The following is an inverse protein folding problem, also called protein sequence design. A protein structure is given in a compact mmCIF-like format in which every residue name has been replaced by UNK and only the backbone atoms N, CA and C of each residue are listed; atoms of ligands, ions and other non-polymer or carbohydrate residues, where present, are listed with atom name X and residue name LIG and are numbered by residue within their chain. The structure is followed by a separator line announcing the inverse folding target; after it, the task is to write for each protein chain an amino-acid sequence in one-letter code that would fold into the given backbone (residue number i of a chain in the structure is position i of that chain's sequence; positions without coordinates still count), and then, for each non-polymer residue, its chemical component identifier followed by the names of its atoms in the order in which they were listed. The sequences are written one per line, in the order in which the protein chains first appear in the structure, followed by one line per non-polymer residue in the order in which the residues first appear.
data_IF_517473351964
#
_entry.id   IF_517473351964
#
_cell.length_a   1.000
_cell.length_b   1.000
_cell.length_c   1.000
_cell.angle_alpha   90.00
_cell.angle_beta   90.00
_cell.angle_gamma   90.00
#
_symmetry.space_group_name_H-M   'P 1'
#
loop_
_entity.id
_entity.type
_entity.pdbx_description
1 polymer ?
#
# COMPACT_ATOMS: atom_id res chain seq x y z
N UNK A 1 36.95 12.10 -13.61
CA UNK A 1 36.19 11.24 -14.21
C UNK A 1 37.10 10.78 -15.51
N UNK A 2 37.74 11.43 -15.92
CA UNK A 2 38.49 10.87 -17.47
C UNK A 2 39.74 10.14 -17.03
N UNK A 3 40.23 10.08 -15.78
CA UNK A 3 41.45 9.29 -15.79
C UNK A 3 40.91 7.72 -14.73
N UNK A 4 39.60 7.43 -14.43
CA UNK A 4 39.33 6.52 -13.75
C UNK A 4 38.76 5.15 -15.02
N UNK A 5 38.76 3.93 -14.72
CA UNK A 5 38.69 2.91 -15.34
C UNK A 5 36.86 3.01 -14.96
N UNK A 6 36.32 2.40 -16.21
CA UNK A 6 34.65 2.54 -16.45
C UNK A 6 34.22 1.69 -14.97
N UNK A 7 35.09 0.74 -14.36
CA UNK A 7 34.59 -0.82 -13.49
C UNK A 7 34.72 0.28 -11.83
N UNK A 8 35.25 1.60 -11.91
CA UNK A 8 35.60 2.13 -10.64
C UNK A 8 34.10 3.11 -10.46
N UNK A 9 34.01 3.93 -12.03
CA UNK A 9 32.68 4.78 -12.32
C UNK A 9 31.75 4.04 -11.98
N UNK A 10 31.50 2.89 -12.29
CA UNK A 10 30.40 1.83 -11.96
C UNK A 10 30.06 1.96 -10.55
N UNK A 11 31.24 1.10 -9.81
CA UNK A 11 30.72 1.47 -8.42
C UNK A 11 30.36 2.49 -8.01
N UNK A 12 31.04 3.94 -8.21
CA UNK A 12 30.85 4.85 -7.20
C UNK A 12 29.11 4.98 -8.03
N UNK A 13 28.42 4.66 -8.95
CA UNK A 13 27.22 5.06 -9.32
C UNK A 13 26.66 4.42 -8.53
N UNK A 14 26.77 3.18 -8.13
CA UNK A 14 25.78 2.30 -7.25
C UNK A 14 25.64 2.30 -5.37
N UNK A 15 26.71 3.08 -5.48
CA UNK A 15 26.40 4.20 -3.76
C UNK A 15 25.87 5.39 -3.80
N UNK A 16 25.40 5.69 -4.65
CA UNK A 16 24.44 7.42 -5.25
C UNK A 16 23.13 7.27 -4.59
N UNK A 17 22.94 8.47 -4.06
CA UNK A 17 21.44 8.23 -3.79
C UNK A 17 20.52 8.51 -5.10
N UNK A 18 19.17 8.26 -5.03
CA UNK A 18 18.87 8.63 -6.46
C UNK A 18 18.58 9.67 -6.59
N UNK A 19 18.06 11.28 -6.14
CA UNK A 19 18.39 12.04 -6.63
C UNK A 19 19.71 12.56 -7.34
N UNK A 20 20.68 11.81 -6.80
CA UNK A 20 22.29 12.31 -6.99
C UNK A 20 22.76 11.73 -8.04
N UNK A 21 22.12 10.41 -8.76
CA UNK A 21 22.50 9.19 -9.34
C UNK A 21 21.49 9.85 -10.87
N UNK A 22 20.80 10.36 -10.79
CA UNK A 22 19.28 11.11 -11.52
C UNK A 22 20.34 12.45 -12.22
N UNK A 23 20.66 13.41 -11.18
CA UNK A 23 21.70 13.96 -11.38
C UNK A 23 22.99 14.20 -12.33
N UNK A 24 23.92 13.27 -11.62
CA UNK A 24 24.97 11.97 -12.68
C UNK A 24 25.15 12.19 -13.91
N UNK A 25 23.51 11.19 -14.11
CA UNK A 25 23.01 11.55 -15.81
C UNK A 25 23.02 12.90 -16.54
N UNK A 26 22.89 13.66 -16.17
CA UNK A 26 22.80 15.30 -16.73
C UNK A 26 24.43 15.74 -16.78
N UNK A 27 25.00 15.36 -15.84
CA UNK A 27 26.77 16.01 -15.56
C UNK A 27 27.35 16.05 -17.10
N UNK A 28 27.52 14.75 -18.05
CA UNK A 28 27.50 14.66 -19.18
C UNK A 28 27.40 13.71 -20.12
N UNK A 29 27.50 13.96 -21.29
CA UNK A 29 27.13 12.88 -22.12
C UNK A 29 27.76 11.61 -21.88
N UNK A 30 29.00 11.35 -21.80
CA UNK A 30 29.70 10.17 -21.60
C UNK A 30 29.08 9.63 -20.57
N UNK A 31 28.66 10.15 -19.41
CA UNK A 31 28.08 9.74 -18.26
C UNK A 31 26.96 9.00 -18.77
N UNK A 32 25.88 9.97 -19.38
CA UNK A 32 24.61 9.49 -19.74
C UNK A 32 24.64 8.37 -20.72
N UNK A 33 25.37 7.79 -21.85
CA UNK A 33 26.01 6.76 -21.99
C UNK A 33 26.02 5.66 -21.65
N UNK A 34 27.09 6.08 -20.36
CA UNK A 34 27.63 5.01 -19.64
C UNK A 34 26.47 4.21 -18.67
N UNK A 35 25.32 5.61 -18.19
CA UNK A 35 24.37 5.20 -17.80
C UNK A 35 23.45 4.71 -18.01
N UNK A 36 23.64 4.69 -19.55
CA UNK A 36 22.22 3.88 -20.29
C UNK A 36 22.69 2.69 -20.46
N UNK A 37 24.11 2.06 -20.74
CA UNK A 37 24.50 1.18 -21.02
C UNK A 37 24.00 -0.16 -19.76
N UNK A 38 24.17 0.44 -18.43
CA UNK A 38 24.78 0.15 -17.71
C UNK A 38 22.88 -0.47 -17.04
N UNK A 39 22.14 0.57 -17.85
CA UNK A 39 21.00 0.95 -16.51
C UNK A 39 20.29 0.53 -15.82
N UNK A 40 19.59 -0.98 -15.92
CA UNK A 40 19.15 -2.35 -15.57
C UNK A 40 20.31 -2.50 -14.39
N UNK A 41 21.05 -2.94 -14.32
CA UNK A 41 21.86 -3.56 -13.29
C UNK A 41 22.27 -2.21 -12.31
N UNK A 42 22.48 -0.70 -12.62
CA UNK A 42 22.79 0.05 -11.66
C UNK A 42 21.34 0.77 -10.65
N UNK A 43 20.38 -0.04 -11.97
CA UNK A 43 19.05 0.78 -10.92
C UNK A 43 18.60 -0.19 -10.24
N UNK A 44 18.80 -1.41 -10.08
CA UNK A 44 18.44 -3.14 -9.09
C UNK A 44 19.66 -2.68 -8.32
N UNK A 45 20.82 -2.36 -8.42
CA UNK A 45 22.15 -2.08 -7.33
C UNK A 45 21.94 -1.15 -6.23
N UNK A 46 21.05 0.20 -7.06
CA UNK A 46 20.86 1.10 -6.44
C UNK A 46 19.59 1.07 -5.41
N UNK A 47 18.37 0.32 -6.27
CA UNK A 47 17.24 -0.10 -5.63
C UNK A 47 17.29 -1.02 -4.39
N UNK A 48 17.97 -1.79 -4.30
CA UNK A 48 18.23 -3.10 -3.27
C UNK A 48 18.92 -2.30 -2.08
N UNK A 49 20.13 -1.10 -2.74
CA UNK A 49 20.80 -0.71 -1.23
C UNK A 49 19.89 0.36 -0.54
N UNK A 50 18.96 1.22 -1.11
CA UNK A 50 18.39 2.15 -0.80
C UNK A 50 17.06 2.13 -0.23
N UNK A 51 16.51 1.39 -0.72
CA UNK A 51 14.99 1.24 -0.51
C UNK A 51 14.80 -0.15 0.19
N UNK A 52 13.85 -0.06 0.89
CA UNK A 52 13.69 -1.33 1.76
C UNK A 52 13.04 -2.64 0.88
N UNK A 53 13.53 -4.01 0.92
CA UNK A 53 13.33 -5.20 0.40
C UNK A 53 11.61 -5.19 0.00
N UNK A 54 10.63 -4.65 1.19
CA UNK A 54 9.42 -4.44 0.83
C UNK A 54 9.18 -3.96 -0.31
N UNK A 55 9.82 -3.07 -0.69
CA UNK A 55 9.54 -1.82 -1.71
C UNK A 55 9.98 -2.80 -3.44
N UNK A 56 11.44 -2.97 -2.85
CA UNK A 56 11.81 -3.91 -4.24
C UNK A 56 11.28 -5.14 -4.84
N UNK A 57 10.74 -5.84 -4.07
CA UNK A 57 9.82 -7.05 -4.21
C UNK A 57 8.33 -6.40 -5.14
N UNK A 58 7.74 -5.41 -5.05
CA UNK A 58 6.74 -5.15 -5.51
C UNK A 58 6.92 -4.84 -7.06
N UNK A 59 6.02 -5.41 -7.43
CA UNK A 59 6.57 -5.58 -8.87
C UNK A 59 5.59 -3.87 -9.94
N UNK A 60 7.05 -3.61 -10.70
CA UNK A 60 6.13 -1.78 -10.95
C UNK A 60 5.84 -2.08 -11.76
N UNK A 61 4.83 -1.05 -11.71
CA UNK A 61 3.44 -1.05 -13.10
C UNK A 61 4.16 -1.01 -14.39
N UNK A 62 3.55 -2.09 -15.14
CA UNK A 62 4.30 -2.33 -16.53
C UNK A 62 5.30 -1.10 -16.88
N UNK A 63 6.36 -1.05 -16.49
CA UNK A 63 6.87 0.23 -16.84
C UNK A 63 7.64 0.33 -18.26
N UNK A 64 7.34 0.74 -19.45
CA UNK A 64 7.37 0.69 -20.73
C UNK A 64 9.02 1.47 -20.75
N UNK A 65 9.70 0.85 -20.84
CA UNK A 65 11.10 1.17 -21.41
C UNK A 65 12.12 2.06 -20.11
N UNK A 66 12.93 0.92 -19.47
CA UNK A 66 14.70 1.77 -18.88
C UNK A 66 13.98 1.09 -17.49
N UNK A 67 15.71 0.89 -16.76
CA UNK A 67 15.85 0.62 -15.52
C UNK A 67 15.38 2.28 -14.60
N UNK A 68 15.67 3.55 -15.02
CA UNK A 68 15.36 4.69 -14.49
C UNK A 68 13.93 4.55 -14.39
N UNK A 69 13.23 4.61 -15.11
CA UNK A 69 12.05 4.68 -14.52
C UNK A 69 11.21 3.43 -14.28
N UNK A 70 11.93 2.47 -13.94
CA UNK A 70 11.99 1.61 -12.95
C UNK A 70 12.28 2.00 -11.48
N UNK A 71 13.25 2.47 -11.37
CA UNK A 71 13.78 2.82 -10.34
C UNK A 71 12.98 4.60 -9.42
N UNK A 72 12.34 5.12 -10.66
CA UNK A 72 11.32 6.09 -10.39
C UNK A 72 10.00 5.54 -10.00
N UNK A 73 9.80 4.60 -10.35
CA UNK A 73 8.18 4.04 -9.60
C UNK A 73 8.65 3.23 -8.43
N UNK A 74 10.08 2.47 -8.01
CA UNK A 74 9.87 2.12 -6.53
C UNK A 74 10.08 3.50 -5.83
N UNK A 75 10.94 4.09 -6.04
CA UNK A 75 10.75 5.40 -5.31
C UNK A 75 9.30 5.97 -4.78
N UNK A 76 8.94 6.18 -5.81
CA UNK A 76 7.50 6.61 -5.55
C UNK A 76 6.66 6.34 -5.04
N UNK A 77 7.14 4.49 -4.89
CA UNK A 77 6.19 3.54 -4.03
C UNK A 77 6.74 3.66 -2.98
N UNK A 78 7.52 3.58 -2.63
CA UNK A 78 8.53 4.31 -0.83
C UNK A 78 7.80 5.29 -0.35
N UNK A 79 8.03 6.82 -1.41
CA UNK A 79 7.19 7.92 -0.91
C UNK A 79 5.99 7.57 -0.69
N UNK A 80 4.74 6.89 -1.26
CA UNK A 80 3.35 6.59 -0.94
C UNK A 80 3.44 6.12 0.41
N UNK A 81 4.12 5.12 0.79
CA UNK A 81 4.01 4.35 1.82
C UNK A 81 4.31 4.58 2.86
N UNK A 82 5.63 5.22 2.94
CA UNK A 82 5.74 5.98 4.10
C UNK A 82 5.08 7.43 4.36
N UNK A 83 4.44 8.14 3.34
CA UNK A 83 3.51 9.23 3.65
C UNK A 83 2.46 8.95 4.70
N UNK A 84 1.59 7.72 3.70
CA UNK A 84 0.30 7.26 4.28
C UNK A 84 0.63 6.24 5.57
N UNK A 85 1.61 5.84 5.94
CA UNK A 85 2.13 5.09 7.39
C UNK A 85 2.35 6.72 8.14
N UNK A 86 2.93 7.60 8.12
CA UNK A 86 3.10 8.78 8.79
C UNK A 86 1.11 9.11 8.72
N UNK A 87 0.65 9.69 8.47
CA UNK A 87 -0.45 9.81 8.02
C UNK A 87 -1.48 9.29 8.81
N UNK A 88 -1.35 7.90 8.88
CA UNK A 88 -1.99 6.61 9.74
C UNK A 88 -1.61 6.88 11.36
N UNK A 89 -0.08 7.44 11.43
CA UNK A 89 0.25 7.70 12.41
C UNK A 89 -0.23 8.79 13.14
N UNK A 90 0.29 10.14 12.69
CA UNK A 90 -0.35 11.18 13.09
C UNK A 90 -1.74 11.46 13.38
N UNK A 91 -3.06 10.58 12.41
CA UNK A 91 -4.05 10.98 12.64
C UNK A 91 -4.77 9.66 13.15
N UNK A 92 -4.58 8.44 13.42
CA UNK A 92 -5.09 7.58 14.08
C UNK A 92 -4.86 7.76 15.85
N UNK A 93 -6.26 7.30 15.98
CA UNK A 93 -6.10 7.37 17.77
C UNK A 93 -5.61 6.02 18.09
N UNK A 94 -4.80 5.58 18.50
CA UNK A 94 -3.91 4.55 18.91
C UNK A 94 -4.83 4.69 20.39
N UNK A 95 -5.10 3.59 21.09
CA UNK A 95 -5.66 4.15 22.58
C UNK A 95 -6.20 5.78 22.59
N UNK A 96 -5.41 6.30 22.84
CA UNK A 96 -5.06 8.16 23.02
C UNK A 96 -4.02 9.00 22.40
N UNK A 97 -3.07 8.31 21.43
CA UNK A 97 -1.76 8.60 21.30
C UNK A 97 -1.53 9.36 19.76
N UNK A 98 -1.33 10.39 19.29
CA UNK A 98 -1.55 10.60 18.05
C UNK A 98 0.43 10.83 18.73
N UNK A 99 1.25 9.96 16.72
CA UNK A 99 2.42 10.22 17.07
C UNK A 99 2.84 11.20 16.06
N UNK A 100 3.90 12.20 16.45
CA UNK A 100 4.74 13.26 15.42
C UNK A 100 5.22 12.36 13.86
N UNK A 101 5.56 12.92 13.10
CA UNK A 101 6.15 12.06 11.77
C UNK A 101 7.63 11.50 12.03
N UNK A 102 8.07 12.15 12.77
CA UNK A 102 9.30 11.55 13.29
C UNK A 102 9.66 10.73 14.92
N UNK A 103 8.57 10.62 15.30
CA UNK A 103 8.90 9.86 16.82
C UNK A 103 9.54 8.53 16.36
N UNK A 104 10.74 8.78 16.85
CA UNK A 104 11.33 7.37 16.99
C UNK A 104 11.05 5.89 17.44
N UNK A 105 9.94 6.79 18.69
CA UNK A 105 9.46 4.99 18.98
C UNK A 105 8.07 4.52 18.26
N UNK A 106 7.51 5.83 17.64
CA UNK A 106 6.70 4.77 16.28
C UNK A 106 7.44 4.30 14.74
N UNK A 107 8.71 4.01 15.04
CA UNK A 107 9.46 3.55 13.47
C UNK A 107 9.40 2.48 13.55
N UNK A 108 9.07 1.50 14.53
CA UNK A 108 8.10 -0.24 14.47
C UNK A 108 7.52 -0.19 13.93
N UNK A 109 6.07 0.76 14.46
CA UNK A 109 5.21 0.20 14.39
C UNK A 109 4.91 0.75 13.03
N UNK A 110 5.28 2.11 12.15
CA UNK A 110 5.98 2.75 11.19
C UNK A 110 6.09 1.69 10.17
N UNK A 111 7.01 0.94 10.63
CA UNK A 111 7.83 0.02 9.42
C UNK A 111 6.49 -1.21 9.19
N UNK A 112 6.13 -1.90 9.85
CA UNK A 112 4.50 -2.91 10.27
C UNK A 112 3.69 -2.47 9.56
N UNK A 113 3.18 -0.75 9.58
CA UNK A 113 2.10 -0.69 8.86
C UNK A 113 2.86 -0.15 7.34
N UNK A 114 4.00 0.25 6.68
CA UNK A 114 4.55 -0.03 5.40
C UNK A 114 4.22 -1.39 4.90
N UNK A 115 4.75 -2.21 5.50
CA UNK A 115 5.23 -3.40 5.07
C UNK A 115 3.33 -4.44 4.73
N UNK A 116 2.31 -4.07 5.70
CA UNK A 116 1.38 -4.31 5.48
C UNK A 116 0.54 -3.17 4.14
N UNK A 117 0.91 -2.40 4.15
CA UNK A 117 0.13 -1.57 3.15
C UNK A 117 1.22 -2.03 1.09
N UNK A 118 2.73 -2.29 1.72
CA UNK A 118 3.14 -2.36 0.49
C UNK A 118 2.23 -4.39 -0.14
N UNK A 119 2.11 -5.06 0.88
CA UNK A 119 0.97 -6.43 0.41
C UNK A 119 -0.28 -5.74 0.15
N UNK A 120 -0.52 -4.70 0.66
CA UNK A 120 -2.25 -4.37 -0.08
C UNK A 120 -1.84 -3.81 -1.41
N UNK A 121 -0.77 -3.49 -1.87
CA UNK A 121 -0.39 -2.38 -2.78
C UNK A 121 0.26 -4.07 -4.01
N UNK A 122 0.65 -4.73 -3.69
CA UNK A 122 1.26 -5.98 -4.65
C UNK A 122 -1.00 -6.62 -4.64
N UNK A 123 -1.36 -6.53 -4.50
CA UNK A 123 -3.17 -7.30 -4.47
C UNK A 123 -4.12 -6.01 -5.27
N UNK A 124 -3.41 -4.80 -5.70
CA UNK A 124 -3.78 -4.00 -6.53
C UNK A 124 -3.43 -3.83 -7.60
N UNK A 125 -2.10 -4.20 -7.19
CA UNK A 125 -1.17 -4.17 -9.03
C UNK A 125 -1.76 -5.86 -9.69
N UNK A 126 -2.11 -6.85 -9.02
CA UNK A 126 -2.52 -8.11 -9.46
C UNK A 126 -3.92 -7.72 -10.07
N UNK A 127 -4.79 -6.96 -9.25
CA UNK A 127 -6.41 -6.36 -10.26
C UNK A 127 -6.20 -5.64 -11.41
N UNK A 128 -4.95 -4.16 -11.47
CA UNK A 128 -5.10 -3.67 -12.28
C UNK A 128 -4.39 -4.30 -13.54
N UNK A 129 -3.66 -5.53 -13.49
CA UNK A 129 -2.76 -6.49 -14.29
C UNK A 129 -4.04 -6.93 -14.96
N UNK A 130 -4.92 -7.82 -14.13
CA UNK A 130 -6.27 -8.53 -14.97
C UNK A 130 -7.06 -7.49 -15.52
N UNK A 131 -7.37 -6.76 -14.90
CA UNK A 131 -8.14 -5.85 -15.64
C UNK A 131 -7.85 -4.95 -16.72
N UNK A 132 -6.70 -4.65 -16.88
CA UNK A 132 -6.11 -4.12 -17.84
C UNK A 132 -5.84 -5.14 -19.64
N UNK A 133 -5.69 -6.63 -19.06
CA UNK A 133 -5.38 -7.59 -19.96
C UNK A 133 -7.19 -7.66 -20.37
N UNK A 134 -8.02 -7.52 -19.23
CA UNK A 134 -9.84 -7.85 -19.62
C UNK A 134 -9.90 -6.56 -20.83
N UNK A 135 -9.72 -5.39 -20.32
CA UNK A 135 -9.93 -4.07 -21.44
C UNK A 135 -9.58 -4.35 -22.38
N UNK A 136 -8.32 -4.94 -22.58
CA UNK A 136 -7.13 -5.06 -23.88
C UNK A 136 -7.77 -6.13 -24.92
N UNK A 137 -8.33 -7.35 -24.00
CA UNK A 137 -9.36 -8.17 -24.92
C UNK A 137 -10.31 -7.59 -25.36
N UNK A 138 -11.03 -6.65 -24.94
CA UNK A 138 -12.72 -6.09 -24.95
C UNK A 138 -12.09 -5.39 -26.24
N UNK A 139 -11.37 -4.59 -26.47
CA UNK A 139 -10.72 -3.74 -27.36
C UNK A 139 -10.51 -4.36 -28.69
N UNK A 140 -9.53 -5.41 -28.78
CA UNK A 140 -8.97 -6.47 -30.08
C UNK A 140 -10.15 -7.35 -30.29
N UNK A 141 -11.73 -7.14 -30.13
CA UNK A 141 -13.05 -7.64 -30.60
C UNK A 141 -13.74 -6.97 -31.80
N UNK A 142 -13.49 -7.30 -32.90
CA UNK A 142 -14.08 -6.42 -33.82
C UNK A 142 -15.02 -6.17 -33.22
N UNK A 143 -15.95 -4.65 -33.78
CA UNK A 143 -17.24 -4.59 -33.62
C UNK A 143 -18.03 -5.68 -34.41
N UNK A 144 -18.84 -5.96 -33.48
CA UNK A 144 -19.45 -7.74 -33.98
C UNK A 144 -21.13 -6.73 -34.67
N UNK A 145 -21.37 -6.02 -35.50
CA UNK A 145 -22.85 -5.87 -35.93
C UNK A 145 -23.65 -6.98 -37.01
N UNK A 146 -23.09 -8.44 -36.88
CA UNK A 146 -23.34 -9.05 -38.05
C UNK A 146 -23.57 -10.34 -37.61
N UNK A 147 -23.89 -10.54 -35.86
CA UNK A 147 -23.54 -12.10 -35.71
C UNK A 147 -24.45 -11.64 -34.20
N UNK A 148 -25.87 -12.04 -33.95
CA UNK A 148 -26.54 -12.50 -32.98
C UNK A 148 -26.23 -13.19 -31.33
N UNK A 149 -24.61 -12.84 -31.58
CA UNK A 149 -23.84 -13.75 -30.09
C UNK A 149 -24.02 -12.69 -29.43
N UNK A 150 -25.22 -13.17 -28.22
CA UNK A 150 -24.77 -12.50 -26.89
C UNK A 150 -24.06 -11.98 -26.32
N UNK A 151 -23.49 -10.58 -26.49
CA UNK A 151 -23.02 -9.95 -24.87
C UNK A 151 -23.48 -10.73 -23.63
N UNK A 152 -22.06 -11.04 -23.32
CA UNK A 152 -22.45 -11.11 -21.73
C UNK A 152 -22.98 -10.39 -20.78
N UNK A 153 -23.91 -11.05 -20.15
CA UNK A 153 -24.47 -9.74 -19.04
C UNK A 153 -23.09 -9.20 -18.31
N UNK A 154 -23.68 -7.65 -18.50
CA UNK A 154 -22.27 -7.14 -18.13
C UNK A 154 -22.13 -7.50 -16.41
N UNK A 155 -23.12 -8.41 -15.34
CA UNK A 155 -22.16 -8.90 -14.27
C UNK A 155 -21.73 -10.60 -14.44
N UNK A 156 -21.81 -10.81 -15.19
CA UNK A 156 -21.35 -12.41 -15.37
C UNK A 156 -19.73 -11.84 -15.76
N UNK A 157 -19.40 -10.50 -17.21
CA UNK A 157 -18.01 -10.00 -17.26
C UNK A 157 -17.12 -9.82 -16.69
N UNK A 158 -18.22 -8.75 -15.31
CA UNK A 158 -17.02 -8.77 -13.86
C UNK A 158 -17.04 -9.76 -13.07
N UNK A 159 -18.08 -10.57 -13.04
CA UNK A 159 -17.59 -11.96 -12.30
C UNK A 159 -16.57 -12.90 -12.67
N UNK A 160 -16.52 -12.93 -14.01
CA UNK A 160 -14.97 -13.73 -14.70
C UNK A 160 -13.68 -12.84 -14.40
N UNK A 161 -13.60 -10.98 -14.79
CA UNK A 161 -12.50 -10.90 -14.00
C UNK A 161 -12.49 -10.89 -12.20
N UNK A 162 -13.42 -10.71 -11.36
CA UNK A 162 -13.17 -10.93 -10.45
C UNK A 162 -12.94 -12.37 -10.09
N UNK A 163 -13.28 -13.18 -10.47
CA UNK A 163 -13.01 -14.69 -10.29
C UNK A 163 -11.27 -14.76 -10.38
N UNK A 164 -11.10 -14.41 -11.81
CA UNK A 164 -9.31 -13.93 -12.24
C UNK A 164 -8.51 -13.55 -11.22
N UNK A 165 -8.92 -12.06 -10.90
CA UNK A 165 -7.96 -11.32 -10.29
C UNK A 165 -8.26 -12.05 -8.72
N UNK A 166 -9.13 -12.86 -8.05
CA UNK A 166 -8.99 -13.75 -6.71
C UNK A 166 -8.28 -14.78 -6.78
N UNK A 167 -8.08 -15.43 -8.07
CA UNK A 167 -6.97 -16.44 -8.38
C UNK A 167 -5.74 -16.31 -8.86
N UNK A 168 -5.49 -15.29 -8.93
CA UNK A 168 -3.87 -14.61 -8.89
C UNK A 168 -3.69 -14.16 -7.35
N UNK A 169 -4.29 -13.49 -6.94
CA UNK A 169 -4.33 -13.10 -5.60
C UNK A 169 -4.05 -14.19 -4.65
N UNK A 170 -4.99 -15.42 -4.56
CA UNK A 170 -4.46 -16.14 -4.21
C UNK A 170 -3.54 -17.23 -4.27
N UNK A 171 -3.00 -17.14 -5.37
CA UNK A 171 -1.84 -18.15 -6.11
C UNK A 171 -0.51 -16.73 -5.32
N UNK A 172 -0.18 -15.70 -5.80
CA UNK A 172 0.25 -14.72 -5.24
C UNK A 172 0.60 -15.19 -3.23
N UNK A 173 -0.35 -14.99 -3.09
CA UNK A 173 -0.78 -15.87 -1.17
C UNK A 173 0.12 -16.68 -0.68
N UNK A 174 -0.25 -18.05 -1.39
CA UNK A 174 0.16 -19.26 -1.18
C UNK A 174 1.85 -19.47 -1.67
N UNK A 175 2.07 -18.71 -2.92
CA UNK A 175 3.35 -18.80 -2.86
C UNK A 175 4.89 -17.96 -2.14
N UNK A 176 4.09 -16.80 -2.13
CA UNK A 176 4.84 -15.49 -1.98
C UNK A 176 4.53 -15.13 -0.46
N UNK A 177 3.39 -14.96 0.52
CA UNK A 177 2.77 -14.47 1.67
C UNK A 177 3.40 -15.01 2.80
N UNK A 178 4.33 -14.66 3.85
CA UNK A 178 4.71 -15.00 4.94
C UNK A 178 3.40 -14.82 5.90
N UNK A 179 3.78 -15.75 6.93
CA UNK A 179 3.15 -15.24 8.53
C UNK A 179 2.66 -14.05 9.19
N UNK A 180 4.62 -13.31 9.25
CA UNK A 180 4.87 -12.08 9.16
C UNK A 180 4.87 -11.63 8.44
N UNK A 181 4.44 -11.25 7.14
CA UNK A 181 3.04 -10.35 6.20
C UNK A 181 2.04 -10.27 6.46
N UNK A 182 1.41 -11.36 7.12
CA UNK A 182 -0.01 -11.44 7.44
C UNK A 182 -0.13 -10.68 8.74
N UNK A 183 0.47 -10.74 9.78
CA UNK A 183 0.90 -10.01 10.69
C UNK A 183 0.89 -8.52 10.49
N UNK A 184 1.81 -7.96 10.04
CA UNK A 184 2.12 -6.61 8.86
C UNK A 184 0.87 -6.16 8.47
N UNK A 185 0.16 -7.58 7.84
CA UNK A 185 -1.09 -6.64 6.99
C UNK A 185 -2.38 -6.44 8.43
N UNK A 186 -2.23 -6.90 9.14
CA UNK A 186 -3.29 -7.20 10.37
C UNK A 186 -2.82 -5.73 11.29
N UNK A 187 -1.66 -5.39 11.48
CA UNK A 187 -1.30 -4.17 12.20
C UNK A 187 -2.01 -3.06 11.13
N UNK A 188 -1.31 -2.66 10.08
CA UNK A 188 -2.26 -1.87 8.91
C UNK A 188 -3.33 -1.51 9.49
N UNK A 189 -4.36 -2.62 8.59
CA UNK A 189 -5.78 -2.62 8.82
C UNK A 189 -6.47 -2.36 10.24
N UNK A 190 -5.93 -2.41 11.41
CA UNK A 190 -6.25 -2.36 12.58
C UNK A 190 -5.73 -0.71 12.92
N UNK A 191 -4.84 -0.26 12.38
CA UNK A 191 -4.17 1.13 12.60
C UNK A 191 -4.84 2.45 11.42
N UNK A 192 -5.35 1.75 10.33
CA UNK A 192 -5.85 2.55 9.40
C UNK A 192 -7.45 2.39 9.65
N UNK A 193 -8.31 1.28 10.16
CA UNK A 193 -9.42 1.71 11.19
C UNK A 193 -9.63 2.48 11.97
N UNK A 194 -8.71 2.92 13.21
CA UNK A 194 -8.30 3.49 13.97
C UNK A 194 -8.12 5.06 13.70
N UNK A 195 -7.92 5.35 12.31
CA UNK A 195 -7.68 6.46 12.03
C UNK A 195 -8.86 6.92 11.17
N UNK A 196 -9.78 6.00 10.43
CA UNK A 196 -10.77 6.23 10.18
C UNK A 196 -12.04 6.95 11.23
N UNK A 197 -11.80 5.82 12.26
CA UNK A 197 -13.07 5.93 13.27
C UNK A 197 -13.02 7.33 14.26
N UNK A 198 -11.32 7.79 14.22
CA UNK A 198 -10.71 9.03 15.37
C UNK A 198 -11.25 10.44 14.24
N UNK A 199 -11.33 10.25 13.24
CA UNK A 199 -11.82 11.65 12.17
C UNK A 199 -13.29 12.57 12.12
N UNK A 200 -13.80 12.33 13.29
CA UNK A 200 -15.46 13.25 13.12
C UNK A 200 -16.49 11.81 12.63
N UNK A 201 -16.33 10.38 12.12
CA UNK A 201 -17.13 9.61 11.66
C UNK A 201 -17.87 9.29 12.13
N UNK A 202 -17.64 9.20 13.68
CA UNK A 202 -18.51 8.59 15.47
C UNK A 202 -19.91 9.50 14.73
N UNK A 203 -19.68 10.62 14.81
CA UNK A 203 -21.42 11.48 14.55
C UNK A 203 -21.97 11.10 13.51
N UNK A 204 -22.01 10.36 12.93
CA UNK A 204 -22.79 10.21 11.30
C UNK A 204 -22.87 8.94 11.77
N UNK A 205 -24.97 8.71 12.20
CA UNK A 205 -25.28 7.38 12.13
C UNK A 205 -24.82 6.10 11.16
N UNK A 206 -24.78 6.50 9.75
CA UNK A 206 -24.37 5.84 8.90
C UNK A 206 -23.08 4.98 9.37
N UNK A 207 -22.19 5.20 10.00
CA UNK A 207 -21.16 4.25 10.40
C UNK A 207 -21.45 3.55 11.37
N UNK A 208 -22.84 3.37 12.37
CA UNK A 208 -23.20 2.29 13.31
C UNK A 208 -23.40 1.43 12.97
N UNK A 209 -22.89 0.67 11.44
CA UNK A 209 -22.82 -0.46 10.85
C UNK A 209 -21.19 -1.14 11.00
N UNK A 210 -21.01 -2.20 12.14
CA UNK A 210 -20.07 -2.37 12.31
C UNK A 210 -18.87 -3.13 11.47
N UNK A 211 -19.23 -2.72 10.38
CA UNK A 211 -18.81 -3.45 9.24
C UNK A 211 -17.60 -2.71 8.11
N UNK A 212 -17.38 -1.45 8.78
CA UNK A 212 -16.46 -0.34 8.04
C UNK A 212 -14.90 -0.68 7.53
N UNK A 213 -13.96 -1.61 8.24
CA UNK A 213 -12.81 -1.17 8.28
C UNK A 213 -12.61 -2.59 9.48
N UNK A 214 -11.52 -3.51 9.14
CA UNK A 214 -11.08 -4.11 10.24
C UNK A 214 -12.18 -5.58 10.70
N UNK A 215 -13.11 -5.52 9.49
CA UNK A 215 -13.65 -6.66 9.82
C UNK A 215 -13.72 -7.51 8.27
N UNK A 216 -13.30 -8.85 8.02
CA UNK A 216 -13.37 -9.60 6.72
C UNK A 216 -14.24 -9.23 5.65
N UNK A 217 -15.54 -8.45 6.09
CA UNK A 217 -16.96 -8.44 5.12
C UNK A 217 -17.49 -6.29 5.00
N UNK A 218 -15.87 -5.57 5.30
CA UNK A 218 -15.61 -4.38 4.91
C UNK A 218 -15.83 -4.10 3.52
N UNK A 219 -16.75 -2.89 3.10
CA UNK A 219 -16.45 -2.53 1.47
C UNK A 219 -15.21 -1.66 1.66
N UNK A 220 -14.61 -1.13 2.42
CA UNK A 220 -13.35 -0.45 2.18
C UNK A 220 -12.08 -1.81 2.06
N UNK A 221 -12.07 -2.45 2.59
CA UNK A 221 -10.94 -3.67 2.30
C UNK A 221 -11.35 -3.90 1.09
N UNK A 222 -12.10 -4.24 0.35
CA UNK A 222 -12.13 -4.88 -1.08
C UNK A 222 -11.52 -3.71 -2.17
N UNK A 223 -12.30 -2.41 -1.46
CA UNK A 223 -11.93 -1.46 -2.53
C UNK A 223 -10.62 -0.93 -2.43
N UNK A 224 -10.10 -1.00 -1.26
CA UNK A 224 -8.25 -1.17 -1.26
C UNK A 224 -7.46 -1.85 -1.52
N UNK A 225 -7.97 -3.11 -1.24
CA UNK A 225 -7.46 -4.70 -2.17
C UNK A 225 -7.51 -4.31 -3.43
N UNK A 226 -8.42 -3.65 -4.02
CA UNK A 226 -8.08 -2.97 -5.65
C UNK A 226 -7.02 -1.62 -6.27
N UNK A 227 -7.28 -0.78 -5.28
CA UNK A 227 -6.70 0.36 -5.51
C UNK A 227 -5.32 0.67 -5.39
N UNK A 228 -4.92 0.24 -4.16
CA UNK A 228 -4.05 0.19 -3.19
C UNK A 228 -4.03 1.56 -2.40
N UNK A 229 -2.24 1.68 -1.67
CA UNK A 229 -2.59 3.00 -1.34
C UNK A 229 -2.22 4.15 -1.39
N UNK A 230 -2.17 4.50 -2.75
CA UNK A 230 -2.41 6.01 -3.05
C UNK A 230 -3.63 6.56 -2.56
N UNK A 231 -5.10 6.01 -2.37
CA UNK A 231 -6.12 5.94 -2.17
C UNK A 231 -6.43 6.73 -0.88
N UNK A 232 -5.74 5.94 -0.29
CA UNK A 232 -5.68 6.13 1.04
C UNK A 232 -4.83 7.72 1.53
N UNK A 233 -4.22 7.64 0.84
CA UNK A 233 -2.97 9.11 1.20
C UNK A 233 -3.80 10.07 0.27
N UNK A 234 -4.63 10.10 -0.87
CA UNK A 234 -5.54 11.08 -1.06
C UNK A 234 -6.78 11.21 -0.43
N UNK A 235 -7.13 10.57 0.29
CA UNK A 235 -8.26 10.66 1.46
C UNK A 235 -8.16 11.02 2.44
N UNK A 236 -6.93 11.10 3.35
CA UNK A 236 -6.52 11.92 4.05
C UNK A 236 -5.35 12.97 3.52
N UNK A 237 -4.95 13.38 2.68
CA UNK A 237 -4.25 14.45 2.47
C UNK A 237 -5.21 15.36 2.22
N UNK A 238 -6.51 15.40 0.87
CA UNK A 238 -7.40 16.41 1.37
C UNK A 238 -7.74 17.36 1.90
N UNK A 239 -8.13 18.62 1.50
CA UNK A 239 -8.06 19.94 2.18
C UNK A 239 -9.94 19.96 2.73
N UNK A 240 -10.32 18.42 2.34
CA UNK A 240 -11.60 18.54 2.51
C UNK A 240 -12.08 17.36 3.75
N UNK A 241 -12.84 17.56 4.32
CA UNK A 241 -13.24 16.80 5.49
C UNK A 241 -13.48 15.39 4.97
N UNK A 242 -12.63 14.46 5.98
CA UNK A 242 -12.54 13.08 5.81
C UNK A 242 -14.17 12.47 5.57
N UNK A 243 -15.09 12.84 6.85
CA UNK A 243 -16.24 12.36 6.02
C UNK A 243 -17.46 12.74 4.34
N UNK A 244 -16.73 13.95 3.93
CA UNK A 244 -17.33 14.18 2.81
C UNK A 244 -16.47 13.13 1.46
N UNK A 245 -15.03 12.77 1.75
CA UNK A 245 -14.57 11.76 0.63
C UNK A 245 -15.05 9.97 0.93
N UNK A 246 -15.35 9.90 2.54
CA UNK A 246 -16.30 8.51 2.56
C UNK A 246 -17.46 8.80 2.05
N UNK A 247 -18.59 9.58 2.14
CA UNK A 247 -19.57 10.25 1.01
C UNK A 247 -19.84 10.22 -0.49
N UNK A 248 -18.54 10.55 -0.84
CA UNK A 248 -17.94 10.31 -2.29
C UNK A 248 -17.33 8.84 -2.61
N UNK A 249 -16.63 8.16 -2.18
CA UNK A 249 -16.69 6.77 -2.10
C UNK A 249 -17.77 5.64 -2.02
N UNK A 250 -18.59 6.49 -1.18
CA UNK A 250 -19.86 5.33 -1.26
C UNK A 250 -20.71 5.79 -1.78
N UNK A 251 -20.74 7.11 -3.24
CA UNK A 251 -21.44 7.39 -3.68
C UNK A 251 -21.64 6.54 -4.92
N UNK A 252 -19.87 6.54 -5.58
CA UNK A 252 -19.38 5.47 -6.25
C UNK A 252 -20.38 3.94 -6.22
N UNK A 253 -20.29 3.61 -5.01
CA UNK A 253 -20.52 2.71 -4.38
C UNK A 253 -21.64 2.22 -4.86
N UNK A 254 -22.60 3.29 -4.24
CA UNK A 254 -24.34 3.40 -3.90
C UNK A 254 -24.92 3.07 -5.56
N UNK A 255 -23.99 3.72 -7.15
CA UNK A 255 -23.88 4.14 -8.13
C UNK A 255 -23.81 2.79 -9.11
N UNK A 256 -23.05 1.59 -8.17
CA UNK A 256 -23.20 0.41 -8.77
C UNK A 256 -24.04 -0.82 -8.56
N UNK A 257 -24.12 -1.43 -9.45
CA UNK A 257 -25.28 -2.92 -9.28
C UNK A 257 -25.15 -3.53 -8.38
N UNK A 258 -26.00 -3.79 -7.69
CA UNK A 258 -25.63 -5.01 -6.59
C UNK A 258 -25.55 -5.82 -6.68
N UNK A 259 -25.57 -6.99 -7.72
CA UNK A 259 -24.84 -7.84 -8.30
C UNK A 259 -23.16 -7.69 -8.18
N UNK A 260 -22.07 -6.72 -9.07
CA UNK A 260 -21.41 -6.70 -9.03
C UNK A 260 -20.70 -6.01 -6.96
N UNK A 261 -21.38 -5.41 -6.23
CA UNK A 261 -20.79 -5.27 -4.90
C UNK A 261 -20.60 -6.91 -4.08
N UNK A 262 -22.08 -7.70 -4.60
CA UNK A 262 -21.89 -8.92 -4.05
C UNK A 262 -20.66 -9.87 -4.51
N UNK A 263 -20.31 -9.73 -5.83
CA UNK A 263 -18.87 -10.37 -6.44
C UNK A 263 -17.49 -10.06 -5.73
N UNK A 264 -17.78 -8.74 -5.92
CA UNK A 264 -16.60 -7.73 -5.25
C UNK A 264 -16.49 -8.43 -3.78
N UNK A 265 -17.28 -8.14 -2.85
CA UNK A 265 -17.28 -8.64 -1.33
C UNK A 265 -17.33 -9.95 -1.08
N UNK A 266 -17.67 -10.95 -2.05
CA UNK A 266 -17.42 -12.45 -1.84
C UNK A 266 -16.17 -12.24 -2.33
N UNK A 267 -15.58 -11.98 -3.18
CA UNK A 267 -13.88 -12.19 -3.16
C UNK A 267 -12.92 -11.61 -1.96
N UNK A 268 -13.36 -10.44 -1.98
CA UNK A 268 -12.14 -10.08 -0.68
C UNK A 268 -12.73 -10.68 0.65
N UNK A 269 -13.62 -10.95 0.75
CA UNK A 269 -14.02 -12.00 1.76
C UNK A 269 -13.06 -13.39 1.83
N UNK A 270 -13.37 -14.28 0.84
CA UNK A 270 -12.54 -15.51 0.03
C UNK A 270 -11.05 -15.05 0.18
N UNK A 271 -10.13 -14.01 -0.06
CA UNK A 271 -8.90 -13.28 0.07
C UNK A 271 -8.70 -13.15 1.19
N UNK A 272 -9.13 -12.93 2.63
CA UNK A 272 -9.04 -12.54 3.97
C UNK A 272 -9.28 -13.91 4.53
N UNK A 273 -10.20 -15.00 4.03
CA UNK A 273 -9.93 -16.11 4.51
C UNK A 273 -8.84 -16.93 4.68
N UNK A 274 -8.47 -17.03 3.34
CA UNK A 274 -6.74 -17.69 2.96
C UNK A 274 -5.98 -17.12 3.76
N UNK A 275 -5.74 -15.37 3.87
CA UNK A 275 -4.70 -14.83 4.83
C UNK A 275 -4.50 -15.52 6.64
N UNK A 276 -6.05 -15.52 6.61
CA UNK A 276 -6.10 -15.88 8.36
C UNK A 276 -5.79 -17.48 8.44
N UNK A 277 -5.94 -18.43 7.15
CA UNK A 277 -5.57 -19.97 7.14
C UNK A 277 -3.98 -20.18 6.78
N UNK A 278 -2.76 -18.94 6.63
CA UNK A 278 -1.60 -18.76 6.79
C UNK A 278 -0.84 -18.33 8.18
N UNK A 279 -1.92 -17.34 9.04
CA UNK A 279 -1.63 -17.36 10.10
C UNK A 279 -3.10 -17.22 11.11
N UNK A 280 -3.25 -18.10 11.40
CA UNK A 280 -4.70 -17.75 12.71
C UNK A 280 -4.72 -17.02 13.66
N UNK A 281 -3.48 -16.90 14.05
CA UNK A 281 -3.27 -16.32 15.23
C UNK A 281 -2.45 -14.42 15.25
N UNK A 282 -2.62 -13.88 13.95
CA UNK A 282 -1.99 -12.94 13.40
C UNK A 282 -2.61 -11.58 14.24
N UNK A 283 -4.22 -11.73 14.36
CA UNK A 283 -5.34 -10.62 14.66
C UNK A 283 -4.64 -11.04 16.82
N UNK A 284 -4.84 -11.94 17.13
CA UNK A 284 -4.45 -12.12 18.38
C UNK A 284 -3.01 -11.33 18.63
N UNK A 285 -2.30 -11.85 17.75
CA UNK A 285 -0.57 -11.30 17.95
C UNK A 285 -0.53 -9.61 17.39
N UNK A 286 -1.46 -8.84 16.78
CA UNK A 286 -1.72 -8.00 16.69
C UNK A 286 -2.57 -7.30 17.87
N UNK A 287 -3.36 -7.36 18.53
CA UNK A 287 -4.05 -7.00 19.58
C UNK A 287 -3.14 -7.13 20.42
N UNK A 288 -2.53 -7.92 20.97
CA UNK A 288 -1.21 -8.27 21.99
C UNK A 288 -0.28 -7.30 21.73
N UNK A 289 -0.04 -6.96 20.95
CA UNK A 289 1.09 -6.11 20.11
C UNK A 289 0.69 -4.46 20.42
N UNK A 290 -0.82 -4.22 19.86
CA UNK A 290 -0.90 -2.82 20.31
C UNK A 290 -1.33 -2.68 21.64
N UNK A 291 -1.53 -3.91 22.75
CA UNK A 291 -1.74 -2.98 23.98
C UNK A 291 -0.73 -3.12 25.04
N UNK A 292 0.61 -3.91 24.08
CA UNK A 292 1.68 -3.63 24.91
C UNK A 292 2.32 -2.46 24.32
N UNK A 293 2.21 -1.86 23.03
CA UNK A 293 2.96 -0.78 22.63
C UNK A 293 2.28 0.73 23.11
N UNK A 294 0.95 0.60 23.83
CA UNK A 294 -0.07 1.51 24.68
C UNK A 294 0.99 1.48 25.89
N UNK A 295 0.99 0.27 26.40
CA UNK A 295 1.70 0.27 27.84
C UNK A 295 2.94 1.08 27.68
N UNK A 296 3.78 0.45 26.37
CA UNK A 296 5.21 1.09 26.47
C UNK A 296 5.19 2.48 26.63
N UNK A 297 4.21 3.07 25.54
CA UNK A 297 3.98 4.34 25.83
C UNK A 297 3.66 5.73 26.85
N UNK A 298 2.95 4.51 27.65
CA UNK A 298 2.72 5.45 28.96
C UNK A 298 3.43 5.24 29.79
N UNK A 299 3.91 4.35 29.58
CA UNK A 299 4.89 4.03 30.86
C UNK A 299 6.28 5.21 30.46
N UNK A 300 6.28 5.66 29.02
CA UNK A 300 7.30 6.65 28.68
C UNK A 300 6.92 7.80 28.55
N UNK A 301 5.99 8.29 28.63
CA UNK A 301 5.31 9.22 29.29
C UNK A 301 5.38 9.39 30.63
N UNK A 302 5.08 8.64 31.80
CA UNK A 302 5.17 8.86 32.89
C UNK A 302 6.70 8.84 33.44
N UNK A 303 7.47 8.61 32.99
CA UNK A 303 8.70 9.01 32.99
C UNK A 303 9.55 10.01 33.21
N UNK A 304 9.17 10.57 31.42
CA UNK A 304 9.37 11.96 31.55
C UNK A 304 8.34 13.28 31.99
N UNK A 305 7.48 13.09 32.97
CA UNK A 305 6.70 13.12 33.22
C UNK A 305 7.19 13.56 35.08
N UNK A 306 7.82 12.62 35.61
CA UNK A 306 8.46 12.72 36.30
C UNK A 306 9.70 13.42 36.57
N UNK A 307 10.43 12.88 35.67
CA UNK A 307 11.96 13.94 35.76
C UNK A 307 11.68 15.22 35.13
N UNK A 308 10.70 15.76 34.86
CA UNK A 308 10.40 17.27 35.11
C UNK A 308 9.91 17.66 36.01
N UNK A 309 9.16 17.11 37.03
CA UNK A 309 9.23 17.54 38.50
C UNK A 309 10.41 17.24 39.36
N UNK A 310 11.38 16.68 39.15
CA UNK A 310 12.46 16.68 40.04
C UNK A 310 13.33 17.74 39.46
N UNK A 311 13.58 18.49 38.19
CA UNK A 311 14.40 19.56 37.88
C UNK A 311 13.65 20.67 37.79
N UNK A 312 11.99 20.70 38.69
CA UNK A 312 11.98 22.23 39.09
C UNK A 312 12.03 22.56 40.47
N UNK A 313 12.63 21.63 41.10
CA UNK A 313 12.97 21.67 42.78
C UNK A 313 14.11 21.76 43.01
N UNK A 314 15.06 22.39 41.88
CA UNK A 314 16.37 21.94 42.09
C UNK A 314 17.00 23.76 41.96
#
# INVERSE_FOLDING_TARGET
MDRLTPAIILQVLEFLDIPTFLNFRLASRAMKELIAEYETSLTAAIAERILPPYITQLTPPKAPHGGIKRLLALQHRHNVLRETANTILARGIIGDIVFAADDAFADELRTYIQRGLALQWQMADIAETVETAAAAAREAQPPRRVLGIWRPRETTLVRRVEDEILAKRLEHIQQKVSADDVFHYEVMCTTSLATFLNQEVADHSYISNKNWIGRKDAWMNWYLLRHGPPVLLNIWTWPIPCHQTIREINAIFSARKKGIIKTERKAGMDFHKELNDINPTAFKECSNYMQEFVKKDNERRRRSAGAGAVAADG
#
